data_IF_803256902067
#
_entry.id   IF_803256902067
#
_cell.length_a   1.000
_cell.length_b   1.000
_cell.length_c   1.000
_cell.angle_alpha   90.00
_cell.angle_beta   90.00
_cell.angle_gamma   90.00
#
_symmetry.space_group_name_H-M   'P 1'
#
loop_
_entity.id
_entity.type
_entity.pdbx_description
1 polymer ?
#
# COMPACT_ATOMS: atom_id res chain seq x y z
N UNK A 1 3.29 2.48 10.01
CA UNK A 1 2.20 3.09 8.69
C UNK A 1 2.02 4.44 8.92
N UNK A 2 2.46 5.38 9.73
CA UNK A 2 2.02 6.64 10.35
C UNK A 2 2.43 7.49 9.45
N UNK A 3 3.87 7.76 8.77
CA UNK A 3 4.38 8.59 8.24
C UNK A 3 3.95 8.82 6.76
N UNK A 4 4.13 7.40 6.02
CA UNK A 4 3.08 7.26 4.68
C UNK A 4 1.54 8.32 4.56
N UNK A 5 1.30 7.62 5.36
CA UNK A 5 -0.55 8.51 5.42
C UNK A 5 -0.67 9.76 5.94
N UNK A 6 0.97 10.48 6.38
CA UNK A 6 0.62 12.30 6.85
C UNK A 6 0.95 12.57 5.68
N UNK A 7 2.19 12.18 4.55
CA UNK A 7 3.59 12.61 3.75
C UNK A 7 2.08 12.57 1.95
N UNK A 8 2.03 11.18 1.73
CA UNK A 8 1.68 10.62 0.73
C UNK A 8 -0.04 10.74 0.38
N UNK A 9 -0.38 11.19 -0.66
CA UNK A 9 -1.28 11.11 -1.36
C UNK A 9 -1.97 9.44 -2.11
N UNK A 10 -0.60 9.00 -2.99
CA UNK A 10 -1.07 7.81 -3.94
C UNK A 10 0.61 7.40 -3.41
N UNK A 11 0.01 6.05 -3.24
CA UNK A 11 1.29 4.76 -3.32
C UNK A 11 1.52 4.01 -4.20
N UNK A 12 2.50 3.75 -4.68
CA UNK A 12 3.25 2.78 -5.73
C UNK A 12 4.02 1.84 -5.07
N UNK A 13 3.10 0.72 -5.35
CA UNK A 13 4.38 -0.91 -4.53
C UNK A 13 5.38 -1.22 -5.71
N UNK A 14 6.06 -1.77 -5.37
CA UNK A 14 7.55 -2.02 -6.51
C UNK A 14 7.25 -3.39 -5.83
N UNK A 15 7.74 -4.66 -6.46
CA UNK A 15 8.51 -5.95 -6.28
C UNK A 15 9.63 -6.11 -7.27
N UNK A 16 10.86 -6.70 -6.85
CA UNK A 16 11.48 -7.19 -7.84
C UNK A 16 11.57 -6.02 -9.13
N UNK A 17 11.46 -4.67 -9.18
CA UNK A 17 11.70 -3.55 -10.08
C UNK A 17 10.77 -3.52 -10.76
N UNK A 18 9.44 -4.35 -10.70
CA UNK A 18 8.18 -4.03 -11.03
C UNK A 18 7.13 -3.24 -10.68
N UNK A 19 5.98 -2.81 -11.02
CA UNK A 19 5.56 -2.11 -10.44
C UNK A 19 3.95 -3.05 -10.37
N UNK A 20 3.69 -3.27 -8.85
CA UNK A 20 2.69 -4.51 -8.75
C UNK A 20 1.42 -3.51 -8.13
N UNK A 21 1.40 -2.21 -7.79
CA UNK A 21 0.27 -1.65 -7.28
C UNK A 21 0.53 -0.18 -7.37
N UNK A 22 -1.00 0.67 -7.65
CA UNK A 22 -0.73 1.94 -8.01
C UNK A 22 -1.85 2.52 -7.20
N UNK A 23 -2.12 2.93 -6.10
CA UNK A 23 -3.73 3.73 -5.61
C UNK A 23 -3.64 5.15 -4.63
N UNK A 24 -4.46 5.37 -4.49
CA UNK A 24 -4.95 6.71 -3.77
C UNK A 24 -4.32 5.92 -2.19
N UNK A 25 -4.19 6.71 -1.15
CA UNK A 25 -4.14 6.92 0.22
C UNK A 25 -5.61 6.03 0.75
N UNK A 26 -6.58 6.78 0.83
CA UNK A 26 -7.94 5.83 1.10
C UNK A 26 -8.05 4.94 0.29
N UNK A 27 -7.75 4.15 -0.39
CA UNK A 27 -7.99 3.03 -1.18
C UNK A 27 -6.89 2.26 -0.42
N UNK A 28 -6.22 2.59 0.41
CA UNK A 28 -5.38 1.48 1.11
C UNK A 28 -5.61 -0.08 1.69
N UNK A 29 -6.68 0.26 1.85
CA UNK A 29 -7.18 -0.86 2.96
C UNK A 29 -8.78 -1.76 1.60
N UNK A 30 -8.52 -1.59 0.39
CA UNK A 30 -9.55 -1.95 -0.37
C UNK A 30 -9.55 -3.32 -0.75
N UNK A 31 -10.18 -4.13 -0.13
CA UNK A 31 -10.38 -5.58 -1.14
C UNK A 31 -9.76 -6.03 -2.05
N UNK A 32 -10.24 -5.42 -3.18
CA UNK A 32 -9.25 -5.13 -4.90
C UNK A 32 -8.30 -4.77 -4.91
N UNK A 33 -7.22 -4.72 -3.92
CA UNK A 33 -6.13 -4.60 -4.19
C UNK A 33 -5.19 -5.80 -4.55
N UNK A 34 -4.16 -5.49 -4.81
CA UNK A 34 -3.36 -7.25 -5.15
C UNK A 34 -3.09 -7.59 -3.76
N UNK A 35 -2.90 -9.43 -4.35
CA UNK A 35 -2.70 -9.85 -2.72
C UNK A 35 -1.90 -9.36 -1.98
N UNK A 36 -0.73 -9.51 -2.91
CA UNK A 36 0.88 -8.87 -2.20
C UNK A 36 0.30 -7.14 -1.37
N UNK A 37 -0.25 -6.57 -2.15
CA UNK A 37 -0.62 -5.24 -1.05
C UNK A 37 -1.30 -5.62 -0.12
N UNK A 38 -2.32 -6.33 0.14
CA UNK A 38 -3.10 -6.63 1.02
C UNK A 38 -1.87 -6.91 2.52
N UNK A 39 -1.30 -8.29 2.10
CA UNK A 39 -0.20 -8.77 3.34
C UNK A 39 0.64 -7.63 3.77
N UNK A 40 1.24 -6.58 2.45
CA UNK A 40 2.12 -5.81 3.38
C UNK A 40 1.46 -4.44 4.04
N UNK A 41 0.17 -4.05 3.69
CA UNK A 41 -0.76 -3.19 4.55
C UNK A 41 -0.82 -3.71 5.90
N UNK A 42 -1.12 -5.01 5.67
CA UNK A 42 -1.35 -6.14 7.24
C UNK A 42 0.02 -5.65 8.10
N UNK A 43 0.94 -6.14 7.68
CA UNK A 43 2.23 -6.39 8.50
C UNK A 43 2.83 -4.92 8.81
N UNK A 44 2.21 -3.71 8.33
CA UNK A 44 2.87 -2.37 8.39
C UNK A 44 2.24 -1.53 9.00
N UNK A 45 0.90 -2.02 8.78
CA UNK A 45 -0.31 -1.18 10.01
C UNK A 45 -0.41 -1.52 11.75
N UNK A 46 0.57 -2.94 11.52
CA UNK A 46 0.82 -3.62 13.51
C UNK A 46 1.62 -2.86 13.78
N UNK A 47 2.21 -1.58 13.30
CA UNK A 47 3.67 -1.49 13.77
C UNK A 47 3.43 0.62 13.67
#
# INVERSE_FOLDING_TARGET
MAAVRYICERIALLKKGGLVDLFLLEDLFSKKRHPYTQMLVEVAAEN
#
